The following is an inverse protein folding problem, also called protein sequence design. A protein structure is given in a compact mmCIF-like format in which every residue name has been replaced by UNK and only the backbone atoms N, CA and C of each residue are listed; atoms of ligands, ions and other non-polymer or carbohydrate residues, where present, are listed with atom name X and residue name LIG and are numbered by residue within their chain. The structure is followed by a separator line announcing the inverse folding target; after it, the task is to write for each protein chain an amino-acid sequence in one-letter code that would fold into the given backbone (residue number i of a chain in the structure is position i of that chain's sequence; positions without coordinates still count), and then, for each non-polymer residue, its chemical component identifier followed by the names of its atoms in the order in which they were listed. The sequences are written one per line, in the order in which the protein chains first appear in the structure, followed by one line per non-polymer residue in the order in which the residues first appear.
data_IF_252768931838
#
_entry.id   IF_252768931838
#
_cell.length_a   1.000
_cell.length_b   1.000
_cell.length_c   1.000
_cell.angle_alpha   90.00
_cell.angle_beta   90.00
_cell.angle_gamma   90.00
#
_symmetry.space_group_name_H-M   'P 1'
#
loop_
_entity.id
_entity.type
_entity.pdbx_description
1 polymer ?
#
# COMPACT_ATOMS: atom_id res chain seq x y z
N UNK A 1 -15.74 81.07 8.77
CA UNK A 1 -16.16 79.52 9.18
C UNK A 1 -16.15 78.68 8.02
N UNK A 2 -14.89 78.36 7.10
CA UNK A 2 -14.97 77.92 5.97
C UNK A 2 -13.26 76.93 6.35
N UNK A 3 -12.76 77.43 6.67
CA UNK A 3 -11.48 76.50 6.82
C UNK A 3 -11.14 75.63 7.58
N UNK A 4 -12.17 74.86 8.43
CA UNK A 4 -11.67 73.96 9.09
C UNK A 4 -12.32 72.61 9.00
N UNK A 5 -13.34 72.19 7.63
CA UNK A 5 -13.61 71.64 6.70
C UNK A 5 -12.70 70.78 6.00
N UNK A 6 -11.75 71.84 5.68
CA UNK A 6 -10.50 71.66 4.51
C UNK A 6 -9.37 70.17 5.56
N UNK A 7 -9.28 70.45 6.43
CA UNK A 7 -8.29 69.36 7.22
C UNK A 7 -8.66 68.48 7.56
N UNK A 8 -9.74 68.35 8.00
CA UNK A 8 -10.85 67.48 8.74
C UNK A 8 -10.58 65.89 7.11
N UNK A 9 -10.96 66.46 6.33
CA UNK A 9 -11.48 65.60 5.00
C UNK A 9 -9.68 65.35 4.40
N UNK A 10 -8.53 66.49 4.66
CA UNK A 10 -7.12 65.90 4.68
C UNK A 10 -6.54 64.98 5.47
N UNK A 11 -6.93 64.43 6.51
CA UNK A 11 -6.97 64.21 7.57
C UNK A 11 -7.30 62.42 7.68
N UNK A 12 -9.01 62.56 6.75
CA UNK A 12 -9.32 61.21 6.35
C UNK A 12 -8.73 61.23 5.36
N UNK A 13 -8.17 61.53 4.16
CA UNK A 13 -7.50 61.32 3.28
C UNK A 13 -5.93 60.62 3.51
N UNK A 14 -5.80 61.04 4.33
CA UNK A 14 -4.07 61.01 5.26
C UNK A 14 -4.50 59.64 5.98
N UNK A 15 -5.01 59.33 6.67
CA UNK A 15 -5.67 58.55 7.09
C UNK A 15 -6.29 57.04 6.70
N UNK A 16 -6.83 57.17 5.21
CA UNK A 16 -6.82 56.57 4.39
C UNK A 16 -5.89 55.88 3.19
N UNK A 17 -4.94 56.81 2.76
CA UNK A 17 -3.69 56.30 2.70
C UNK A 17 -2.82 55.59 3.65
N UNK A 18 -3.19 55.90 5.24
CA UNK A 18 -1.96 54.86 6.12
C UNK A 18 -3.40 53.18 5.55
N UNK A 19 -4.28 53.11 5.41
CA UNK A 19 -5.12 51.65 5.02
C UNK A 19 -4.28 50.83 3.87
N UNK A 20 -3.27 51.87 3.05
CA UNK A 20 -2.80 51.18 1.58
C UNK A 20 -1.59 50.51 1.65
N UNK A 21 -1.24 50.48 3.02
CA UNK A 21 0.33 49.88 3.24
C UNK A 21 -0.22 48.19 3.56
N UNK A 22 -1.22 47.73 2.76
CA UNK A 22 -1.05 46.05 2.44
C UNK A 22 0.08 45.79 2.17
N UNK A 23 0.98 45.34 2.95
CA UNK A 23 2.52 45.27 3.46
C UNK A 23 2.25 43.81 1.44
N UNK A 24 3.32 43.77 0.47
CA UNK A 24 3.47 42.97 -0.44
C UNK A 24 3.32 41.61 0.23
N UNK A 25 2.46 40.66 0.00
CA UNK A 25 2.65 39.16 0.20
C UNK A 25 4.21 39.12 -0.09
N UNK A 26 4.82 38.99 0.93
CA UNK A 26 5.90 38.35 0.47
C UNK A 26 6.09 36.89 -0.44
N UNK A 27 6.84 37.38 -1.54
CA UNK A 27 6.98 36.27 -2.37
C UNK A 27 6.93 34.26 -2.36
N UNK A 28 7.38 34.53 -1.18
CA UNK A 28 7.57 32.96 -0.64
C UNK A 28 6.32 32.66 -0.11
N UNK A 29 4.92 33.70 0.59
CA UNK A 29 3.87 33.01 0.82
C UNK A 29 2.94 32.53 -0.55
N UNK A 30 3.55 33.30 -1.63
CA UNK A 30 2.80 32.79 -3.14
C UNK A 30 3.25 31.75 -3.49
N UNK A 31 4.51 31.55 -3.58
CA UNK A 31 5.42 29.88 -4.12
C UNK A 31 4.59 29.12 -2.71
N UNK A 32 4.14 29.11 -2.05
CA UNK A 32 3.84 28.12 -0.85
C UNK A 32 2.74 27.74 -1.42
N UNK A 33 1.54 28.89 -1.63
CA UNK A 33 0.37 28.46 -1.73
C UNK A 33 0.38 27.95 -3.53
N UNK A 34 0.98 28.40 -4.59
CA UNK A 34 0.69 27.97 -5.68
C UNK A 34 1.14 26.40 -5.50
N UNK A 35 2.43 25.76 -4.70
CA UNK A 35 2.85 24.29 -4.37
C UNK A 35 1.53 23.59 -3.77
N UNK A 36 0.66 24.22 -3.06
CA UNK A 36 -0.22 23.66 -2.41
C UNK A 36 -1.20 23.44 -3.37
N UNK A 37 -1.79 24.64 -4.44
CA UNK A 37 -2.61 24.16 -5.29
C UNK A 37 -2.03 23.68 -6.50
N UNK A 38 -0.96 23.26 -6.62
CA UNK A 38 -0.38 22.26 -7.50
C UNK A 38 -0.75 21.06 -7.34
N UNK A 39 -0.59 20.43 -6.17
CA UNK A 39 -1.12 19.32 -5.26
C UNK A 39 -2.72 18.50 -5.56
N UNK A 40 -3.59 19.78 -5.88
CA UNK A 40 -4.81 19.80 -6.25
C UNK A 40 -5.67 19.07 -5.37
N UNK A 41 -5.05 19.32 -3.74
CA UNK A 41 -5.53 18.21 -3.06
C UNK A 41 -5.50 19.28 -1.40
N UNK A 42 -6.56 19.25 -0.66
CA UNK A 42 -6.72 20.12 0.76
C UNK A 42 -5.38 19.76 1.49
N UNK A 43 -4.89 20.63 1.79
CA UNK A 43 -3.90 20.02 2.72
C UNK A 43 -3.38 20.96 3.54
N UNK A 44 -3.08 20.52 5.07
CA UNK A 44 -2.75 21.14 6.50
C UNK A 44 -0.96 21.14 6.00
N UNK A 45 -0.73 22.49 6.68
CA UNK A 45 0.48 22.84 6.42
C UNK A 45 1.11 22.63 7.80
N UNK A 46 2.49 22.12 8.02
CA UNK A 46 3.39 22.10 9.40
C UNK A 46 4.43 22.79 9.03
N UNK A 47 4.91 24.18 9.65
CA UNK A 47 5.94 25.05 9.59
C UNK A 47 7.20 25.14 10.21
N UNK A 48 8.29 24.72 10.14
CA UNK A 48 9.40 24.81 10.91
C UNK A 48 9.96 25.97 10.35
N UNK A 49 9.85 27.30 10.84
CA UNK A 49 10.55 28.38 10.07
C UNK A 49 11.55 29.60 11.42
N UNK A 50 12.29 30.05 10.96
CA UNK A 50 13.32 31.55 11.87
C UNK A 50 12.53 32.60 11.39
N UNK A 51 11.76 32.58 10.73
CA UNK A 51 10.68 34.42 10.47
C UNK A 51 10.43 34.76 11.52
N UNK A 52 10.19 36.20 11.28
CA UNK A 52 9.77 36.96 12.49
C UNK A 52 8.74 36.54 13.27
N UNK A 53 8.60 36.14 14.29
CA UNK A 53 6.53 36.10 14.62
C UNK A 53 5.55 36.57 13.56
N UNK A 54 5.87 38.45 13.28
CA UNK A 54 4.72 38.05 12.54
C UNK A 54 4.83 38.19 11.16
N UNK A 55 5.69 37.88 11.21
CA UNK A 55 6.06 36.92 9.08
C UNK A 55 5.19 35.77 9.68
N UNK A 56 5.72 34.97 10.02
CA UNK A 56 4.89 33.52 10.38
C UNK A 56 3.30 33.78 10.73
N UNK A 57 2.85 34.74 11.18
CA UNK A 57 1.57 34.96 11.71
C UNK A 57 0.85 35.55 10.38
N UNK A 58 1.29 36.47 9.75
CA UNK A 58 0.98 36.65 8.29
C UNK A 58 1.01 35.31 7.04
N UNK A 59 1.81 34.36 7.19
CA UNK A 59 2.63 33.44 5.94
C UNK A 59 1.06 32.20 6.79
N UNK A 60 0.45 32.25 8.33
CA UNK A 60 -0.53 31.51 8.38
C UNK A 60 -2.00 31.94 7.97
N UNK A 61 -2.13 33.41 8.08
CA UNK A 61 -3.12 34.18 7.78
C UNK A 61 -3.75 33.97 5.83
N UNK A 62 -2.32 34.13 5.13
CA UNK A 62 -2.79 34.08 3.66
C UNK A 62 -2.58 32.69 3.34
N UNK A 63 -2.29 31.90 3.76
CA UNK A 63 -2.27 30.51 3.42
C UNK A 63 -3.88 29.72 4.08
N UNK A 64 -4.26 30.21 5.43
CA UNK A 64 -5.76 29.83 6.03
C UNK A 64 -7.02 30.66 4.99
N UNK A 65 -6.50 31.51 4.30
CA UNK A 65 -7.63 32.52 3.46
C UNK A 65 -7.35 31.58 1.86
N UNK A 66 -6.40 30.81 1.91
CA UNK A 66 -6.50 29.90 0.72
C UNK A 66 -7.74 28.27 0.42
N UNK A 67 -8.35 28.08 -0.41
CA UNK A 67 -9.78 27.20 -0.62
C UNK A 67 -8.97 25.65 -0.51
N UNK A 68 -7.75 25.85 -0.55
CA UNK A 68 -7.18 24.09 -0.27
C UNK A 68 -6.33 24.19 0.92
N UNK A 69 -6.23 25.34 1.62
CA UNK A 69 -5.26 24.98 3.09
C UNK A 69 -6.45 24.82 4.04
N UNK A 70 -6.42 23.59 5.15
CA UNK A 70 -7.14 23.44 5.93
C UNK A 70 -6.70 23.96 7.60
N UNK A 71 -5.32 23.27 7.45
CA UNK A 71 -4.55 23.70 9.04
C UNK A 71 -3.50 24.44 8.84
N UNK A 72 -2.60 25.37 9.62
CA UNK A 72 -1.24 26.12 9.52
C UNK A 72 -0.90 25.65 10.87
N UNK A 73 -0.15 25.04 11.16
CA UNK A 73 0.69 24.95 12.66
C UNK A 73 2.22 25.33 12.18
N UNK A 74 2.00 25.95 13.44
CA UNK A 74 3.70 26.52 13.37
C UNK A 74 4.42 26.14 14.55
N UNK A 75 5.63 25.23 14.48
CA UNK A 75 6.66 24.58 14.78
C UNK A 75 7.86 25.04 15.29
N UNK A 76 8.77 24.78 16.37
CA UNK A 76 10.03 25.52 16.67
C UNK A 76 10.53 23.70 16.34
N UNK A 77 11.12 23.44 17.56
CA UNK A 77 12.13 22.18 17.41
C UNK A 77 11.21 20.51 17.42
N UNK A 78 9.93 21.01 18.12
CA UNK A 78 9.41 19.87 18.29
C UNK A 78 8.62 19.13 17.78
N UNK A 79 8.71 17.61 17.35
CA UNK A 79 7.19 16.63 16.59
C UNK A 79 6.41 16.46 17.43
N UNK A 80 6.71 16.56 19.03
CA UNK A 80 5.54 16.35 20.09
C UNK A 80 3.95 16.96 19.64
N UNK A 81 4.30 18.09 19.21
CA UNK A 81 2.96 18.87 19.11
C UNK A 81 2.24 18.42 17.61
N UNK A 82 2.82 17.74 16.75
CA UNK A 82 2.34 17.36 15.58
C UNK A 82 1.13 16.45 15.37
N UNK A 83 -0.21 16.72 15.48
CA UNK A 83 -1.28 15.84 15.21
C UNK A 83 -1.01 15.20 13.74
N UNK A 84 -0.75 14.14 13.57
CA UNK A 84 -1.03 13.54 11.68
C UNK A 84 -2.45 13.59 11.77
N UNK A 85 -2.74 13.75 10.31
CA UNK A 85 -4.15 13.84 9.96
C UNK A 85 -4.21 12.15 9.15
N UNK A 86 -5.44 11.61 9.65
CA UNK A 86 -5.93 10.27 8.90
C UNK A 86 -5.47 10.19 7.68
N UNK A 87 -4.95 10.90 6.98
CA UNK A 87 -4.80 11.00 5.76
C UNK A 87 -3.40 11.96 5.65
N UNK A 88 -2.00 11.40 5.61
CA UNK A 88 -1.17 11.66 5.97
C UNK A 88 0.17 12.26 4.06
N UNK A 89 -0.72 11.73 3.47
CA UNK A 89 -0.50 12.73 2.06
C UNK A 89 -1.07 14.17 2.19
N UNK A 90 -2.01 14.30 2.93
CA UNK A 90 -2.43 15.61 2.75
C UNK A 90 -1.49 16.55 3.48
N UNK A 91 -0.96 15.89 4.54
CA UNK A 91 0.58 16.68 5.37
C UNK A 91 1.41 17.40 4.47
N UNK A 92 1.89 18.89 4.20
CA UNK A 92 3.31 19.83 3.71
C UNK A 92 3.45 20.24 5.21
N UNK A 93 5.07 19.29 4.95
CA UNK A 93 5.96 20.07 6.21
C UNK A 93 6.78 20.92 4.83
N UNK A 94 7.19 22.32 5.82
CA UNK A 94 7.80 23.37 5.02
C UNK A 94 8.83 23.28 6.31
N UNK A 95 10.27 23.54 5.80
CA UNK A 95 11.53 24.01 7.04
C UNK A 95 12.21 25.09 5.67
N UNK A 96 12.07 25.66 6.84
CA UNK A 96 14.02 26.68 6.65
C UNK A 96 15.29 26.37 6.68
N UNK A 97 15.94 26.35 6.25
CA UNK A 97 17.40 25.66 5.70
C UNK A 97 18.61 26.44 6.53
N UNK A 98 18.10 27.88 6.35
CA UNK A 98 18.97 28.45 7.49
C UNK A 98 19.05 28.89 9.03
N UNK A 99 17.60 27.78 9.36
CA UNK A 99 17.27 28.30 10.46
C UNK A 99 18.62 26.79 11.66
N UNK A 100 19.07 27.07 13.15
CA UNK A 100 19.86 26.67 13.37
C UNK A 100 19.33 25.44 14.14
N UNK A 101 18.27 24.98 14.30
CA UNK A 101 17.52 24.13 14.35
C UNK A 101 17.03 23.31 13.69
N UNK A 102 17.10 23.63 12.68
CA UNK A 102 16.42 22.79 11.16
C UNK A 102 16.92 21.06 11.56
N UNK A 103 18.75 21.52 11.75
CA UNK A 103 19.11 20.14 12.04
C UNK A 103 18.42 18.99 12.55
N UNK A 104 18.67 19.38 14.04
CA UNK A 104 18.10 18.46 14.71
C UNK A 104 16.30 18.30 14.29
N UNK A 105 15.12 18.73 13.81
CA UNK A 105 14.87 18.53 12.94
C UNK A 105 14.68 17.74 11.57
N UNK A 106 15.66 17.65 10.84
CA UNK A 106 15.82 17.04 9.78
C UNK A 106 15.80 15.70 10.49
N UNK A 107 17.00 15.54 11.37
CA UNK A 107 17.63 14.22 12.07
C UNK A 107 16.35 13.55 12.79
N UNK A 108 15.14 14.15 13.46
CA UNK A 108 14.55 13.67 13.83
C UNK A 108 13.56 13.21 13.01
N UNK A 109 13.11 13.96 11.92
CA UNK A 109 11.91 13.46 11.02
C UNK A 109 13.00 12.29 10.34
N UNK A 110 14.20 11.94 9.83
CA UNK A 110 14.66 11.11 8.95
C UNK A 110 14.79 9.62 10.25
N UNK A 111 14.90 9.73 11.60
CA UNK A 111 14.73 8.19 12.39
C UNK A 111 13.34 8.21 12.44
N UNK A 112 12.30 8.79 12.49
CA UNK A 112 10.82 8.80 12.13
C UNK A 112 10.36 8.40 10.79
N UNK A 113 11.05 8.37 9.62
CA UNK A 113 10.86 8.14 8.44
C UNK A 113 9.72 8.90 7.63
N UNK A 114 9.78 10.19 8.23
CA UNK A 114 9.10 11.65 7.76
C UNK A 114 9.32 11.95 6.60
N UNK A 115 10.68 11.87 5.81
CA UNK A 115 10.78 11.86 4.73
C UNK A 115 10.22 11.08 3.68
N UNK A 116 10.10 9.22 3.77
CA UNK A 116 9.71 8.62 2.63
C UNK A 116 7.79 8.99 2.33
N UNK A 117 7.01 8.17 1.52
CA UNK A 117 6.23 8.59 1.18
C UNK A 117 5.09 8.50 2.90
N UNK A 118 3.89 8.91 2.49
CA UNK A 118 2.98 9.75 1.60
C UNK A 118 3.83 11.29 1.95
N UNK A 119 4.60 11.28 2.97
CA UNK A 119 4.95 12.73 3.63
C UNK A 119 5.86 13.73 2.66
N UNK A 120 5.01 14.96 2.10
CA UNK A 120 5.33 16.03 1.51
C UNK A 120 6.37 17.17 2.02
N UNK A 121 7.78 17.17 1.90
CA UNK A 121 8.02 18.46 1.97
C UNK A 121 8.74 19.68 0.96
N UNK A 122 8.09 21.26 1.19
CA UNK A 122 9.19 22.19 1.07
C UNK A 122 9.73 22.83 1.51
N UNK A 123 11.28 22.61 1.07
CA UNK A 123 12.10 23.21 2.31
C UNK A 123 12.85 24.71 1.82
N UNK A 124 12.90 25.95 1.97
CA UNK A 124 13.04 27.27 1.64
C UNK A 124 14.75 26.93 2.20
N UNK A 125 15.38 27.08 0.97
CA UNK A 125 17.09 27.01 0.74
C UNK A 125 17.45 28.02 0.54
N UNK A 126 19.22 27.92 0.97
CA UNK A 126 19.41 28.66 0.31
C UNK A 126 19.90 29.66 -0.50
N UNK A 127 19.97 30.80 -0.74
CA UNK A 127 19.95 31.67 -2.37
C UNK A 127 21.06 30.89 -2.92
N UNK A 128 20.23 31.02 -4.60
CA UNK A 128 21.57 30.61 -5.60
C UNK A 128 22.73 31.14 -5.29
N UNK A 129 22.90 32.58 -5.30
CA UNK A 129 24.13 33.13 -5.03
C UNK A 129 25.17 32.80 -3.79
N UNK A 130 23.99 31.97 -2.89
CA UNK A 130 25.19 31.63 -1.32
C UNK A 130 25.57 30.52 -1.53
N UNK A 131 24.90 28.92 -2.26
CA UNK A 131 25.66 27.46 -2.24
C UNK A 131 25.02 27.53 -3.82
N UNK A 132 26.05 27.09 -3.85
CA UNK A 132 26.10 26.21 -5.60
C UNK A 132 25.85 24.46 -4.99
N UNK A 133 25.83 24.20 -3.99
CA UNK A 133 25.15 22.67 -3.30
C UNK A 133 24.49 22.65 -2.61
N UNK A 134 23.51 22.22 -3.34
CA UNK A 134 21.97 21.74 -2.38
C UNK A 134 21.93 20.83 -1.54
N UNK A 135 23.36 20.12 -1.64
CA UNK A 135 23.12 18.55 -1.09
C UNK A 135 24.19 18.64 0.60
N UNK A 136 24.34 19.70 0.67
CA UNK A 136 25.41 19.67 1.54
C UNK A 136 24.54 19.45 3.31
N UNK A 137 23.62 20.16 3.05
CA UNK A 137 22.64 20.40 4.32
C UNK A 137 21.69 19.05 4.91
N UNK A 138 21.90 17.75 3.36
CA UNK A 138 21.11 16.98 3.42
C UNK A 138 22.23 15.82 4.03
N UNK A 139 23.02 16.09 4.02
CA UNK A 139 24.62 14.65 4.21
C UNK A 139 23.54 14.00 5.70
N UNK A 140 23.61 12.35 5.43
CA UNK A 140 23.16 11.76 6.56
C UNK A 140 21.57 11.58 6.57
N UNK A 141 21.09 12.33 5.98
CA UNK A 141 19.77 11.74 5.30
C UNK A 141 19.36 11.35 4.75
N UNK A 142 18.15 9.86 4.91
CA UNK A 142 17.32 8.88 4.40
C UNK A 142 16.48 9.58 2.92
N UNK A 143 16.67 10.08 2.04
CA UNK A 143 16.04 10.88 0.99
C UNK A 143 16.28 9.95 -0.51
N UNK A 144 14.97 9.00 -0.34
CA UNK A 144 15.61 7.88 -0.84
C UNK A 144 14.44 7.88 -2.38
N UNK A 145 14.37 6.65 -3.20
CA UNK A 145 13.15 7.10 -4.66
C UNK A 145 11.57 7.81 -4.10
N UNK A 146 11.16 7.59 -3.10
CA UNK A 146 10.16 7.77 -2.70
C UNK A 146 9.67 8.93 -2.32
N UNK A 147 11.05 9.60 -1.58
CA UNK A 147 10.93 10.75 -1.12
C UNK A 147 10.32 11.93 -2.07
N UNK A 148 9.25 12.69 -1.22
CA UNK A 148 9.03 13.87 -2.04
C UNK A 148 9.35 15.54 -1.73
N UNK A 149 10.83 15.42 -1.66
CA UNK A 149 11.11 16.84 -0.85
C UNK A 149 11.52 17.86 -2.06
N UNK A 150 11.07 18.68 -1.61
CA UNK A 150 10.87 20.24 -3.44
C UNK A 150 12.01 20.96 -2.08
N UNK A 151 12.87 21.66 -2.77
CA UNK A 151 13.62 22.43 -2.55
C UNK A 151 13.73 23.77 -3.17
N UNK A 152 13.06 24.90 -2.31
CA UNK A 152 12.99 26.40 -2.87
C UNK A 152 13.82 27.53 -2.61
N UNK A 153 15.19 27.23 -3.31
CA UNK A 153 15.97 28.32 -3.76
C UNK A 153 15.51 29.57 -4.43
N UNK A 154 16.13 30.29 -3.14
CA UNK A 154 15.89 32.15 -3.73
C UNK A 154 16.45 32.42 -4.99
N UNK A 155 16.24 32.83 -6.31
CA UNK A 155 17.52 33.20 -7.95
C UNK A 155 17.61 34.45 -7.11
N UNK A 156 16.04 35.55 -7.47
CA UNK A 156 15.97 37.02 -7.16
C UNK A 156 14.99 37.16 -6.58
N UNK A 157 14.96 38.66 -6.27
CA UNK A 157 13.46 39.17 -5.61
C UNK A 157 12.38 38.31 -5.92
N UNK A 158 12.63 38.70 -6.99
CA UNK A 158 10.75 37.65 -7.58
C UNK A 158 10.88 36.65 -7.93
N UNK A 159 11.56 35.47 -8.30
CA UNK A 159 12.17 34.32 -8.85
C UNK A 159 12.72 33.58 -7.66
N UNK A 160 12.15 32.13 -7.82
CA UNK A 160 12.52 31.33 -7.03
C UNK A 160 12.77 30.01 -7.98
N UNK A 161 14.20 29.25 -7.86
CA UNK A 161 14.44 27.61 -8.19
C UNK A 161 14.20 26.79 -7.57
N UNK A 162 13.11 25.87 -8.30
CA UNK A 162 12.92 24.40 -7.40
C UNK A 162 13.29 23.24 -8.04
N UNK A 163 14.31 22.48 -7.03
CA UNK A 163 14.96 21.52 -7.15
C UNK A 163 14.23 20.02 -6.20
N UNK A 164 13.91 19.06 -6.96
CA UNK A 164 13.76 17.50 -6.04
C UNK A 164 15.48 17.22 -5.88
N UNK A 165 15.71 16.14 -4.88
CA UNK A 165 16.83 15.70 -4.60
C UNK A 165 16.45 13.99 -4.08
N UNK A 166 16.99 13.37 -3.99
CA UNK A 166 17.27 11.99 -3.90
C UNK A 166 18.45 11.29 -3.61
N UNK A 167 18.40 9.99 -3.39
CA UNK A 167 19.64 9.01 -3.59
C UNK A 167 18.50 7.37 -3.82
N UNK A 168 19.27 6.78 -4.93
CA UNK A 168 18.65 5.64 -5.17
C UNK A 168 18.81 4.23 -3.73
N UNK A 169 20.31 4.60 -2.93
CA UNK A 169 20.94 3.82 -2.02
C UNK A 169 20.96 4.85 -0.84
N UNK A 170 21.15 4.52 0.68
CA UNK A 170 21.50 5.55 1.18
C UNK A 170 23.00 6.23 1.61
N UNK A 171 23.80 5.20 0.45
CA UNK A 171 25.27 5.54 0.32
C UNK A 171 25.42 5.73 -1.30
N UNK A 172 24.74 5.93 -2.08
CA UNK A 172 24.81 6.03 -3.48
C UNK A 172 25.17 7.54 -3.54
N UNK A 173 25.28 8.15 -5.14
CA UNK A 173 25.44 9.75 -5.12
C UNK A 173 23.75 10.75 -4.85
N UNK A 174 23.73 12.03 -4.62
CA UNK A 174 22.75 12.47 -4.98
C UNK A 174 22.26 12.44 -6.25
N UNK A 175 20.94 12.47 -6.71
CA UNK A 175 20.37 12.99 -7.87
C UNK A 175 19.42 14.21 -7.91
N UNK A 176 19.78 14.85 -8.90
CA UNK A 176 18.98 16.41 -8.91
C UNK A 176 18.03 16.36 -10.00
N UNK A 177 16.75 16.60 -9.57
CA UNK A 177 15.90 16.84 -10.53
C UNK A 177 15.02 18.31 -10.27
N UNK A 178 15.49 18.83 -11.90
CA UNK A 178 14.33 20.07 -11.89
C UNK A 178 13.05 20.06 -12.33
N UNK A 179 12.53 20.47 -10.75
CA UNK A 179 10.97 20.48 -10.33
C UNK A 179 10.27 21.51 -11.37
N UNK A 180 10.70 23.20 -11.17
CA UNK A 180 10.64 24.16 -11.78
C UNK A 180 11.35 25.16 -11.51
N UNK A 181 10.06 26.33 -11.71
CA UNK A 181 10.38 27.83 -11.81
C UNK A 181 9.75 27.96 -11.28
N UNK A 182 9.25 29.31 -9.97
CA UNK A 182 8.35 30.41 -9.54
C UNK A 182 8.84 31.63 -9.51
N UNK A 183 7.88 32.39 -10.48
CA UNK A 183 8.12 33.82 -10.61
C UNK A 183 6.96 34.90 -10.08
N UNK A 184 6.98 36.28 -9.78
CA UNK A 184 5.61 36.84 -9.20
C UNK A 184 4.64 37.04 -10.86
N UNK A 185 5.35 37.16 -11.41
CA UNK A 185 4.18 36.85 -12.71
C UNK A 185 3.65 36.05 -13.08
N UNK A 186 4.14 34.36 -13.38
CA UNK A 186 4.09 33.39 -13.96
C UNK A 186 3.37 32.28 -12.95
N UNK A 187 3.79 32.80 -11.49
CA UNK A 187 3.48 31.75 -10.33
C UNK A 187 4.40 30.70 -10.63
N UNK A 188 3.93 29.46 -10.35
CA UNK A 188 4.37 27.82 -10.81
C UNK A 188 4.50 27.30 -11.94
N UNK A 189 6.03 26.91 -12.64
CA UNK A 189 5.88 26.63 -13.95
C UNK A 189 6.98 25.60 -13.53
N UNK A 190 6.20 23.86 -13.99
CA UNK A 190 6.74 23.37 -13.82
C UNK A 190 7.76 22.44 -14.85
N UNK A 191 9.20 21.74 -14.57
CA UNK A 191 9.45 21.31 -15.76
C UNK A 191 8.80 20.17 -16.16
N UNK A 192 9.22 19.70 -17.48
CA UNK A 192 8.22 18.68 -18.21
C UNK A 192 8.23 17.16 -17.54
N UNK A 193 9.47 17.23 -16.91
CA UNK A 193 9.68 15.97 -16.30
C UNK A 193 8.73 15.55 -15.00
N UNK A 194 8.87 16.99 -14.39
CA UNK A 194 8.10 17.03 -12.74
C UNK A 194 6.65 17.29 -13.17
N UNK A 195 5.96 16.94 -14.31
CA UNK A 195 4.67 16.61 -14.60
C UNK A 195 4.21 15.20 -14.06
N UNK A 196 5.26 14.34 -14.46
CA UNK A 196 4.87 13.28 -14.38
C UNK A 196 5.24 12.24 -12.96
N UNK A 197 4.63 11.55 -12.40
CA UNK A 197 4.69 10.83 -11.06
C UNK A 197 5.96 10.72 -10.59
N UNK A 198 6.16 10.69 -9.25
CA UNK A 198 7.89 9.96 -8.58
C UNK A 198 8.07 8.61 -9.23
N UNK A 199 6.94 8.12 -8.94
CA UNK A 199 7.34 6.63 -9.48
C UNK A 199 7.99 6.53 -10.92
N UNK A 200 6.94 7.19 -12.06
CA UNK A 200 7.95 7.19 -12.77
C UNK A 200 9.06 7.66 -13.81
N UNK A 201 9.47 8.49 -13.04
CA UNK A 201 10.44 9.37 -13.04
C UNK A 201 11.30 8.62 -12.10
N UNK A 202 11.53 8.12 -11.17
CA UNK A 202 12.61 7.74 -10.54
C UNK A 202 12.74 5.89 -10.79
N UNK A 203 12.33 5.50 -11.74
CA UNK A 203 11.88 3.92 -12.01
C UNK A 203 13.13 3.67 -12.32
N UNK A 204 14.18 4.10 -12.63
CA UNK A 204 15.56 3.74 -13.09
C UNK A 204 16.76 4.01 -11.95
N UNK A 205 16.93 2.25 -11.58
CA UNK A 205 17.82 2.31 -10.58
C UNK A 205 19.33 1.85 -10.91
N UNK A 206 19.99 2.49 -12.34
CA UNK A 206 21.04 2.53 -12.90
C UNK A 206 21.53 1.41 -12.48
N UNK A 207 21.32 -0.02 -12.23
CA UNK A 207 21.79 -1.60 -11.92
C UNK A 207 22.01 -1.70 -10.93
N UNK A 208 22.06 -0.57 -9.84
CA UNK A 208 21.98 -0.96 -8.05
C UNK A 208 21.28 -2.09 -7.64
N UNK A 209 21.62 -2.80 -6.74
CA UNK A 209 21.23 -4.19 -6.42
C UNK A 209 19.88 -3.92 -5.47
N UNK A 210 18.28 -4.33 -5.75
CA UNK A 210 17.45 -4.71 -5.34
C UNK A 210 17.47 -6.03 -4.59
N UNK A 211 16.91 -5.86 -2.90
CA UNK A 211 17.39 -7.24 -2.25
C UNK A 211 15.66 -7.78 -2.19
N UNK A 212 15.84 -8.99 -2.12
CA UNK A 212 14.14 -9.62 -2.59
C UNK A 212 14.35 -11.05 -1.26
N UNK A 213 13.61 -11.03 -0.62
CA UNK A 213 13.46 -11.91 0.63
C UNK A 213 12.82 -13.58 -0.06
N UNK A 214 13.13 -14.41 0.20
CA UNK A 214 12.37 -15.36 -0.47
C UNK A 214 11.90 -16.77 0.46
N UNK A 215 11.22 -17.33 0.44
CA UNK A 215 10.87 -18.32 1.30
C UNK A 215 11.08 -19.82 0.28
N UNK A 216 12.46 -20.69 0.59
CA UNK A 216 13.12 -21.80 0.26
C UNK A 216 13.42 -23.12 1.24
N UNK A 217 12.57 -23.80 0.95
CA UNK A 217 12.66 -25.14 1.60
C UNK A 217 14.14 -25.75 0.97
N UNK A 218 14.26 -26.08 -0.07
CA UNK A 218 15.09 -26.81 -0.69
C UNK A 218 16.42 -26.08 -1.46
N UNK A 219 17.40 -26.79 -1.44
CA UNK A 219 18.76 -26.00 -1.49
C UNK A 219 18.84 -25.98 -3.25
N UNK A 220 18.14 -27.09 -3.61
CA UNK A 220 18.18 -27.32 -4.83
C UNK A 220 17.86 -26.28 -5.87
N UNK A 221 16.47 -25.37 -5.18
CA UNK A 221 15.77 -24.15 -5.69
C UNK A 221 16.72 -23.12 -5.33
N UNK A 222 17.69 -22.96 -4.65
CA UNK A 222 18.04 -21.77 -4.46
C UNK A 222 19.32 -21.53 -5.92
N UNK A 223 19.69 -23.22 -6.07
CA UNK A 223 20.52 -22.80 -7.57
C UNK A 223 19.87 -22.62 -8.97
N UNK A 224 18.49 -22.60 -8.80
CA UNK A 224 18.02 -22.47 -9.81
C UNK A 224 16.46 -21.83 -9.78
N UNK A 225 16.54 -21.21 -9.69
CA UNK A 225 14.82 -20.85 -8.93
C UNK A 225 13.35 -20.64 -10.39
N UNK A 226 14.24 -20.85 -11.30
CA UNK A 226 13.47 -21.25 -12.54
C UNK A 226 13.57 -22.80 -12.96
N UNK A 227 13.95 -24.01 -12.10
CA UNK A 227 14.29 -25.31 -12.41
C UNK A 227 12.08 -25.56 -12.08
N UNK A 228 11.96 -26.16 -13.10
CA UNK A 228 10.75 -27.12 -12.72
C UNK A 228 10.81 -28.23 -12.89
N UNK A 229 12.44 -28.82 -12.55
CA UNK A 229 12.16 -30.51 -12.85
C UNK A 229 11.34 -30.81 -11.74
N UNK A 230 11.61 -30.74 -10.12
CA UNK A 230 10.75 -30.61 -9.67
C UNK A 230 9.82 -29.44 -9.51
N UNK A 231 8.63 -29.39 -10.19
CA UNK A 231 7.46 -29.00 -9.74
C UNK A 231 6.35 -28.52 -8.45
N UNK A 232 6.77 -29.45 -7.47
CA UNK A 232 5.69 -29.83 -5.97
C UNK A 232 6.86 -29.17 -4.94
N UNK A 233 8.07 -28.95 -5.35
CA UNK A 233 9.12 -28.07 -3.92
C UNK A 233 8.98 -26.93 -4.91
N UNK A 234 8.83 -26.11 -3.48
CA UNK A 234 8.95 -24.45 -3.22
C UNK A 234 8.13 -23.73 -4.19
N UNK A 235 7.15 -24.07 -4.24
CA UNK A 235 5.65 -23.70 -5.68
C UNK A 235 5.55 -22.45 -5.54
N UNK A 236 5.38 -22.09 -4.10
CA UNK A 236 5.23 -20.47 -4.43
C UNK A 236 6.28 -19.47 -4.94
N UNK A 237 7.15 -19.58 -4.08
CA UNK A 237 8.37 -19.22 -4.16
C UNK A 237 8.63 -18.99 -6.06
N UNK A 238 8.54 -20.47 -6.27
CA UNK A 238 9.17 -20.67 -8.24
C UNK A 238 8.29 -19.73 -9.30
N UNK A 239 7.00 -20.15 -8.66
CA UNK A 239 5.80 -19.30 -8.89
C UNK A 239 6.03 -17.50 -8.73
N UNK A 240 5.90 -17.06 -7.71
CA UNK A 240 5.94 -15.64 -7.35
C UNK A 240 7.41 -15.11 -7.96
N UNK A 241 8.70 -15.60 -8.15
CA UNK A 241 9.63 -15.52 -8.75
C UNK A 241 9.46 -15.17 -10.34
N UNK A 242 9.01 -15.79 -10.92
CA UNK A 242 8.87 -15.59 -12.52
C UNK A 242 7.47 -14.49 -12.18
N UNK A 243 6.84 -14.05 -11.37
CA UNK A 243 6.44 -12.17 -11.30
C UNK A 243 6.99 -11.39 -11.24
N UNK A 244 8.26 -11.72 -10.29
CA UNK A 244 8.93 -10.31 -10.08
C UNK A 244 9.93 -10.06 -10.65
N UNK A 245 10.83 -11.60 -11.69
CA UNK A 245 11.88 -11.38 -12.97
C UNK A 245 11.36 -9.81 -13.44
N UNK A 246 10.51 -9.91 -14.40
CA UNK A 246 10.14 -8.78 -14.85
C UNK A 246 10.06 -6.96 -14.49
N UNK A 247 10.22 -6.82 -13.28
CA UNK A 247 10.24 -5.94 -12.53
C UNK A 247 11.89 -5.58 -12.08
N UNK A 248 12.68 -6.56 -12.34
CA UNK A 248 13.88 -6.05 -12.01
C UNK A 248 14.31 -4.91 -13.52
N UNK A 249 13.56 -5.50 -14.07
CA UNK A 249 14.35 -5.16 -16.45
C UNK A 249 13.80 -3.95 -16.14
N UNK A 250 12.15 -3.83 -15.56
CA UNK A 250 11.39 -2.68 -16.26
C UNK A 250 11.91 -1.55 -15.01
N UNK A 251 12.70 -1.76 -13.95
CA UNK A 251 13.24 -0.82 -12.70
C UNK A 251 14.81 -1.11 -13.35
N UNK A 252 15.42 -1.21 -14.38
CA UNK A 252 16.87 -1.46 -14.25
C UNK A 252 17.39 -1.51 -13.15
N UNK A 253 17.50 -2.84 -12.53
CA UNK A 253 17.89 -3.12 -11.05
C UNK A 253 18.69 -4.40 -11.00
N UNK A 254 19.84 -4.49 -10.48
CA UNK A 254 20.77 -5.73 -10.19
C UNK A 254 19.83 -6.75 -9.28
N UNK A 255 20.27 -8.01 -9.61
CA UNK A 255 18.81 -8.94 -8.69
C UNK A 255 19.84 -9.58 -7.50
N UNK A 256 19.37 -8.91 -5.88
CA UNK A 256 19.78 -9.83 -5.29
C UNK A 256 18.55 -10.38 -4.26
N UNK A 257 19.06 -11.48 -3.69
CA UNK A 257 18.27 -12.73 -3.07
C UNK A 257 18.65 -12.80 -1.45
N UNK A 258 17.95 -12.94 -0.77
CA UNK A 258 18.27 -13.31 0.88
C UNK A 258 16.93 -14.45 0.83
N UNK A 259 17.80 -15.68 1.41
CA UNK A 259 16.62 -16.75 2.09
C UNK A 259 16.13 -17.44 3.31
N UNK A 260 15.12 -17.16 3.46
CA UNK A 260 14.60 -17.61 4.81
C UNK A 260 13.77 -19.23 4.89
N UNK A 261 13.76 -19.56 5.90
CA UNK A 261 13.08 -20.67 5.64
C UNK A 261 11.25 -20.51 6.10
N UNK A 262 11.07 -19.37 6.78
CA UNK A 262 9.90 -19.12 7.13
C UNK A 262 9.13 -17.84 6.40
N UNK A 263 7.98 -17.63 6.05
CA UNK A 263 7.46 -16.37 6.04
C UNK A 263 7.16 -15.79 6.78
N UNK A 264 7.46 -15.39 8.02
CA UNK A 264 7.12 -14.51 9.07
C UNK A 264 5.88 -14.56 10.06
N UNK A 265 6.56 -15.40 11.05
CA UNK A 265 5.20 -15.74 12.10
C UNK A 265 5.78 -14.81 13.37
N UNK A 266 4.82 -14.12 14.15
CA UNK A 266 4.79 -13.37 15.06
C UNK A 266 5.02 -14.18 16.16
N UNK A 267 6.27 -13.57 16.97
CA UNK A 267 6.54 -14.80 18.38
C UNK A 267 7.06 -13.89 19.11
N UNK A 268 7.39 -13.97 20.59
CA UNK A 268 7.58 -12.84 21.53
C UNK A 268 7.54 -11.92 21.51
N UNK A 269 7.15 -10.80 20.72
CA UNK A 269 6.99 -9.25 20.07
C UNK A 269 7.66 -8.90 18.90
N UNK A 270 8.02 -9.98 18.28
CA UNK A 270 8.51 -9.85 16.76
C UNK A 270 8.63 -10.91 15.65
N UNK A 271 8.34 -9.81 14.52
CA UNK A 271 8.76 -11.38 13.54
C UNK A 271 9.89 -12.00 13.47
N UNK A 272 9.53 -13.24 12.53
CA UNK A 272 11.00 -13.88 11.74
C UNK A 272 10.70 -14.17 10.39
N UNK A 273 11.44 -14.82 10.06
CA UNK A 273 11.74 -15.61 8.65
C UNK A 273 12.10 -13.85 7.47
N UNK A 274 11.23 -13.83 6.36
CA UNK A 274 10.60 -12.79 5.31
C UNK A 274 10.13 -11.75 5.53
N UNK A 275 9.52 -11.57 6.37
CA UNK A 275 8.84 -10.73 7.49
C UNK A 275 9.96 -9.53 8.05
N UNK A 276 10.82 -10.73 8.81
CA UNK A 276 11.49 -9.97 9.84
C UNK A 276 12.72 -8.97 8.75
N UNK A 277 12.94 -9.43 7.65
CA UNK A 277 14.13 -9.51 6.45
C UNK A 277 13.38 -8.24 6.29
N UNK A 278 12.16 -7.92 5.51
CA UNK A 278 11.28 -6.41 5.51
C UNK A 278 11.64 -5.47 6.81
N UNK A 279 11.17 -5.99 7.85
CA UNK A 279 11.27 -5.08 8.69
C UNK A 279 12.26 -4.61 9.39
N UNK A 280 13.53 -5.44 9.41
CA UNK A 280 14.88 -5.08 9.98
C UNK A 280 15.22 -3.98 8.25
N UNK A 281 14.88 -4.27 6.96
CA UNK A 281 15.11 -3.36 6.53
C UNK A 281 16.58 -4.55 5.64
N UNK A 282 16.70 -5.40 5.56
CA UNK A 282 17.33 -5.89 5.31
C UNK A 282 17.27 -6.76 3.39
N UNK A 283 15.71 -6.17 3.49
CA UNK A 283 15.30 -6.98 2.20
C UNK A 283 14.34 -5.70 1.47
N UNK A 284 14.37 -5.17 0.29
CA UNK A 284 13.73 -4.43 0.24
C UNK A 284 12.12 -4.95 -0.63
N UNK A 285 12.01 -6.04 -0.92
CA UNK A 285 10.62 -6.79 -1.15
C UNK A 285 10.81 -8.33 -0.83
N UNK A 286 9.33 -8.85 -0.78
CA UNK A 286 9.35 -9.64 -0.45
C UNK A 286 8.68 -10.76 -1.49
N UNK A 287 10.05 -11.79 -1.84
CA UNK A 287 10.28 -12.32 -2.69
C UNK A 287 8.89 -13.60 -3.19
N UNK A 288 8.45 -14.29 -2.12
CA UNK A 288 7.54 -14.69 -2.06
C UNK A 288 6.09 -14.97 -1.86
N UNK A 289 4.80 -15.09 -2.20
CA UNK A 289 3.69 -14.78 -1.54
C UNK A 289 3.22 -14.68 -0.56
N UNK A 290 2.28 -13.81 0.17
CA UNK A 290 1.97 -13.69 1.32
C UNK A 290 0.32 -13.20 1.91
N UNK A 291 -0.34 -14.26 2.74
CA UNK A 291 -1.82 -13.84 3.04
C UNK A 291 -1.24 -12.41 3.83
N UNK A 292 -2.33 -12.11 3.42
CA UNK A 292 -2.58 -10.24 3.80
C UNK A 292 -3.19 -11.03 5.40
N UNK A 293 -2.81 -10.50 6.61
CA UNK A 293 -3.15 -10.49 7.99
C UNK A 293 -2.86 -9.42 8.53
N UNK A 294 -3.86 -9.12 9.39
CA UNK A 294 -3.62 -8.01 10.49
C UNK A 294 -2.36 -7.65 10.84
N UNK A 295 -2.08 -8.74 11.63
CA UNK A 295 -0.99 -8.19 12.38
C UNK A 295 0.53 -8.15 11.26
N UNK A 296 0.61 -8.55 10.28
CA UNK A 296 1.39 -7.78 9.18
C UNK A 296 1.31 -6.67 8.32
N UNK A 297 -0.13 -6.02 8.03
CA UNK A 297 -0.59 -4.78 7.82
C UNK A 297 0.26 -3.97 8.97
N UNK A 298 0.65 -4.09 9.70
CA UNK A 298 1.14 -3.20 10.75
C UNK A 298 2.69 -2.76 10.54
N UNK A 299 2.90 -3.78 9.43
CA UNK A 299 4.86 -3.67 9.55
C UNK A 299 4.82 -3.93 8.02
N UNK A 300 4.22 -4.56 6.78
CA UNK A 300 4.88 -4.50 6.02
C UNK A 300 3.67 -3.77 4.61
N UNK A 301 4.15 -3.29 3.58
CA UNK A 301 3.39 -2.59 2.74
C UNK A 301 3.03 -3.57 1.60
N UNK A 302 1.43 -3.89 1.33
CA UNK A 302 1.44 -4.61 0.61
C UNK A 302 1.06 -4.59 -1.65
N UNK A 303 1.61 -4.67 -2.62
CA UNK A 303 1.64 -4.62 -3.81
C UNK A 303 0.36 -5.52 -4.10
N UNK A 304 -0.49 -4.96 -5.17
CA UNK A 304 -1.24 -5.74 -5.93
C UNK A 304 -1.27 -7.17 -5.77
N UNK A 305 -2.53 -7.38 -5.78
CA UNK A 305 -2.71 -9.38 -5.40
C UNK A 305 -2.30 -9.95 -6.90
N UNK A 306 -1.43 -10.77 -7.23
CA UNK A 306 -0.72 -11.29 -8.82
C UNK A 306 -2.05 -12.37 -8.78
N UNK A 307 -2.86 -12.97 -7.80
CA UNK A 307 -3.66 -13.94 -8.71
C UNK A 307 -4.67 -14.51 -7.24
N UNK A 308 -5.30 -15.17 -7.61
CA UNK A 308 -6.48 -15.46 -6.99
C UNK A 308 -6.12 -16.98 -6.16
N UNK A 309 -5.80 -16.51 -4.68
CA UNK A 309 -5.72 -17.12 -3.96
C UNK A 309 -7.11 -18.31 -3.42
N UNK A 310 -7.32 -19.55 -3.13
CA UNK A 310 -8.69 -20.54 -3.52
C UNK A 310 -8.46 -21.58 -1.76
N UNK A 311 -8.85 -21.61 -0.88
CA UNK A 311 -8.80 -22.26 0.39
C UNK A 311 -9.49 -24.03 -0.76
N UNK A 312 -9.11 -24.71 -0.83
CA UNK A 312 -9.79 -26.10 -0.96
C UNK A 312 -9.34 -27.31 0.24
N UNK A 313 -10.52 -28.02 0.11
CA UNK A 313 -10.54 -29.16 1.33
C UNK A 313 -10.13 -30.43 0.40
N UNK A 314 -9.29 -31.01 0.82
CA UNK A 314 -8.56 -32.75 -0.19
C UNK A 314 -9.34 -33.43 0.44
N UNK A 315 -9.87 -34.48 -0.08
CA UNK A 315 -10.29 -35.68 1.01
C UNK A 315 -9.73 -36.74 0.37
N UNK A 316 -9.30 -37.67 1.01
CA UNK A 316 -9.21 -39.23 0.32
C UNK A 316 -10.17 -39.68 -0.42
N UNK A 317 -9.82 -40.30 -1.10
CA UNK A 317 -10.72 -40.85 -2.22
C UNK A 317 -11.86 -41.51 -1.36
N UNK A 318 -13.24 -42.17 -0.93
CA UNK A 318 -13.63 -42.79 0.15
C UNK A 318 -13.03 -44.34 -0.64
N UNK A 319 -12.95 -45.38 0.34
CA UNK A 319 -12.80 -46.55 -0.34
C UNK A 319 -14.03 -47.43 -1.07
N UNK A 320 -13.99 -47.86 -2.90
CA UNK A 320 -14.57 -48.65 -3.20
C UNK A 320 -15.48 -49.83 -2.26
N UNK A 321 -16.73 -49.27 -2.15
CA UNK A 321 -17.21 -50.22 -1.50
C UNK A 321 -17.16 -51.63 -1.94
N UNK A 322 -16.22 -52.29 -0.87
CA UNK A 322 -16.46 -53.88 -1.63
C UNK A 322 -17.06 -54.94 -0.06
N UNK A 323 -18.40 -54.08 -0.59
CA UNK A 323 -19.55 -55.38 0.06
C UNK A 323 -20.48 -55.95 -0.58
N UNK A 324 -20.18 -57.38 -0.83
CA UNK A 324 -20.96 -58.26 -1.16
C UNK A 324 -22.43 -57.89 -1.62
N UNK A 325 -23.00 -57.50 -0.26
CA UNK A 325 -24.47 -57.09 0.47
C UNK A 325 -25.18 -55.77 -0.15
N UNK A 326 -24.51 -55.68 -1.20
CA UNK A 326 -24.91 -54.20 -1.94
C UNK A 326 -26.84 -54.29 -2.46
N UNK A 327 -26.82 -55.61 -3.38
CA UNK A 327 -28.16 -56.00 -3.50
C UNK A 327 -29.60 -56.38 -1.73
N UNK A 328 -28.64 -56.68 -1.32
CA UNK A 328 -29.24 -56.98 -0.17
C UNK A 328 -29.56 -55.57 0.76
N UNK A 329 -28.84 -54.62 1.05
CA UNK A 329 -28.55 -53.47 1.88
C UNK A 329 -30.34 -52.79 1.32
N UNK A 330 -31.49 -52.21 0.24
CA UNK A 330 -32.12 -51.85 0.10
C UNK A 330 -33.29 -52.20 0.68
N UNK A 331 -33.16 -53.76 1.35
CA UNK A 331 -34.13 -54.26 1.76
C UNK A 331 -34.05 -54.61 3.42
N UNK A 332 -35.16 -54.09 4.50
CA UNK A 332 -34.49 -54.74 6.09
C UNK A 332 -35.15 -56.30 5.59
N UNK A 333 -33.99 -57.07 6.52
CA UNK A 333 -34.25 -58.68 7.06
C UNK A 333 -35.83 -58.61 7.18
N UNK A 334 -36.79 -57.83 8.29
CA UNK A 334 -37.78 -58.56 8.02
C UNK A 334 -38.46 -58.24 6.45
N UNK A 335 -38.19 -57.94 5.65
CA UNK A 335 -39.15 -58.09 4.25
C UNK A 335 -38.86 -59.08 3.82
N UNK A 336 -37.35 -59.64 3.84
CA UNK A 336 -37.34 -60.79 3.36
C UNK A 336 -38.06 -61.80 3.95
N UNK A 337 -38.16 -61.85 5.00
CA UNK A 337 -39.12 -63.13 5.84
C UNK A 337 -40.32 -62.89 5.79
N UNK A 338 -41.03 -61.31 5.39
CA UNK A 338 -42.37 -61.52 5.00
C UNK A 338 -42.37 -62.04 3.34
N UNK A 339 -41.52 -61.91 2.63
CA UNK A 339 -41.59 -62.43 1.64
C UNK A 339 -41.29 -64.15 1.47
N UNK A 340 -40.46 -64.64 2.05
CA UNK A 340 -40.71 -66.20 2.40
C UNK A 340 -41.79 -66.52 2.92
N UNK A 341 -42.27 -65.80 3.57
CA UNK A 341 -43.72 -66.40 4.41
C UNK A 341 -44.76 -66.48 3.49
N UNK A 342 -44.54 -64.98 2.85
CA UNK A 342 -45.59 -65.19 1.63
C UNK A 342 -45.49 -66.18 0.92
N UNK A 343 -44.44 -66.69 0.09
CA UNK A 343 -44.22 -67.91 -0.42
C UNK A 343 -44.95 -69.14 -0.23
N UNK A 344 -44.34 -69.29 1.28
CA UNK A 344 -44.63 -70.62 1.99
C UNK A 344 -46.74 -70.51 1.65
N UNK A 345 -47.13 -69.27 2.15
CA UNK A 345 -48.84 -69.32 2.32
C UNK A 345 -49.54 -69.26 0.61
N UNK A 346 -48.81 -68.94 -0.13
CA UNK A 346 -49.02 -68.76 -1.58
C UNK A 346 -48.94 -70.56 -2.04
N UNK A 347 -47.64 -71.28 -2.03
CA UNK A 347 -47.91 -72.76 -1.72
C UNK A 347 -48.79 -73.31 -1.02
N UNK A 348 -48.84 -73.33 0.37
CA UNK A 348 -50.20 -73.70 0.85
C UNK A 348 -51.62 -73.67 0.35
N UNK A 349 -52.20 -72.78 -0.03
CA UNK A 349 -52.79 -71.94 -0.82
C UNK A 349 -53.37 -73.03 -2.04
N UNK A 350 -51.91 -73.18 -3.09
CA UNK A 350 -52.32 -73.87 -4.17
C UNK A 350 -52.33 -75.52 -3.58
N UNK A 351 -51.36 -75.73 -2.95
CA UNK A 351 -51.39 -77.43 -2.28
C UNK A 351 -52.79 -78.01 -2.55
N UNK A 352 -53.84 -77.07 -1.10
CA UNK A 352 -55.28 -76.84 -0.95
C UNK A 352 -55.79 -77.14 -2.14
N UNK A 353 -55.93 -76.19 -3.16
CA UNK A 353 -56.68 -76.21 -4.25
C UNK A 353 -56.31 -76.92 -5.27
N UNK A 354 -55.40 -77.69 -5.48
CA UNK A 354 -54.48 -78.56 -6.17
C UNK A 354 -55.13 -79.87 -5.70
N UNK A 355 -55.20 -80.35 -4.22
CA UNK A 355 -56.46 -81.61 -3.36
C UNK A 355 -57.91 -81.58 -4.06
N UNK A 356 -58.20 -80.31 -3.80
CA UNK A 356 -59.63 -80.04 -3.85
C UNK A 356 -60.19 -79.51 -5.39
N UNK A 357 -59.16 -79.98 -6.29
CA UNK A 357 -59.96 -79.92 -7.67
C UNK A 357 -59.76 -81.91 -8.19
N UNK A 358 -58.40 -82.07 -7.37
CA UNK A 358 -58.18 -83.73 -7.74
C UNK A 358 -59.78 -84.78 -7.11
N UNK A 359 -60.01 -83.73 -5.48
CA UNK A 359 -61.79 -84.89 -5.34
C UNK A 359 -62.93 -84.49 -5.86
N UNK A 360 -62.49 -83.05 -6.63
CA UNK A 360 -63.65 -82.86 -7.31
C UNK A 360 -63.82 -83.43 -8.82
N UNK A 361 -62.70 -83.65 -9.50
CA UNK A 361 -62.51 -84.68 -10.33
C UNK A 361 -62.51 -86.06 -10.12
N UNK A 362 -62.47 -86.71 -9.54
CA UNK A 362 -62.73 -87.86 -8.90
C UNK A 362 -64.24 -87.98 -8.84
N UNK A 363 -65.14 -87.27 -7.86
CA UNK A 363 -66.72 -87.22 -7.75
C UNK A 363 -67.45 -86.70 -8.94
N UNK A 364 -66.93 -86.07 -10.14
CA UNK A 364 -67.38 -85.73 -11.54
C UNK A 364 -67.26 -87.29 -11.97
N UNK A 365 -66.31 -88.10 -11.87
CA UNK A 365 -65.86 -89.16 -12.66
C UNK A 365 -66.55 -90.11 -12.12
N UNK A 366 -66.99 -90.65 -11.06
CA UNK A 366 -68.51 -91.36 -10.43
C UNK A 366 -69.87 -91.19 -10.84
N UNK A 367 -70.11 -89.57 -11.00
CA UNK A 367 -71.07 -89.28 -11.82
C UNK A 367 -71.66 -89.75 -13.26
N UNK A 368 -70.28 -89.41 -13.72
CA UNK A 368 -70.42 -90.35 -15.12
C UNK A 368 -70.75 -91.43 -15.66
N UNK A 369 -70.37 -92.41 -14.61
CA UNK A 369 -69.86 -93.54 -14.48
C UNK A 369 -71.53 -94.48 -14.13
N UNK A 370 -72.58 -93.96 -13.47
CA UNK A 370 -73.92 -93.75 -13.02
C UNK A 370 -75.15 -93.47 -14.05
N UNK A 371 -74.98 -92.85 -13.97
CA UNK A 371 -75.83 -92.42 -15.97
C UNK A 371 -75.39 -93.13 -17.09
#
# INVERSE_FOLDING_TARGET
MQDMKTYEVLFILLMSCFSLIIANPINEFRMIADVIKDSNKSTSVVAHLCWNPSKQIQMASYLHNSELTQLVLLVNESWADIKEPQHRERLLLIADIDCPSTTAFFKMANETKKFSLPYRWLIIGKAVNKSTDVTADFDGLHLLPDSDVIIAQKNDNNSFYMSMIYKIKIKSKWIIEDFGTWTTNTGLIKSDLAQYSTSTRRKNFHGESFTTAMVIFDNKTISNLFDLSDILTDVVTKSSFRQIVPLYGYMNASQQHIYSKTWGYYRNGTFDGMIAELTVGDADLGGTVLIVTWDRMQVVDYLSKPGSITVKFVFREPPLSYQNNLYLLPFKVTVWYCMGAFVLVMGFILYITALWENKKMGENQEVLMDN
#
